data_IF_975000683632
#
_entry.id   IF_975000683632
#
_cell.length_a   1.000
_cell.length_b   1.000
_cell.length_c   1.000
_cell.angle_alpha   90.00
_cell.angle_beta   90.00
_cell.angle_gamma   90.00
#
_symmetry.space_group_name_H-M   'P 1'
#
loop_
_entity.id
_entity.type
_entity.pdbx_description
1 polymer ?
#
# COMPACT_ATOMS: atom_id res chain seq x y z
N UNK A 1 6.30 -14.80 -9.12
CA UNK A 1 5.43 -14.30 -7.66
C UNK A 1 5.93 -13.48 -7.02
N UNK A 2 6.21 -12.27 -6.86
CA UNK A 2 6.70 -10.95 -5.90
C UNK A 2 5.58 -11.01 -4.85
N UNK A 3 6.51 -10.99 -4.06
CA UNK A 3 5.76 -11.01 -1.93
C UNK A 3 5.56 -9.42 -1.76
N UNK A 4 4.78 -8.44 -1.31
CA UNK A 4 4.85 -7.51 -1.25
C UNK A 4 4.36 -7.26 0.22
N UNK A 5 4.63 -6.27 1.06
CA UNK A 5 4.45 -6.05 2.67
C UNK A 5 3.91 -5.15 2.07
N UNK A 6 2.49 -4.36 2.32
CA UNK A 6 2.07 -3.11 1.95
C UNK A 6 1.68 -2.63 3.13
N UNK A 7 2.17 -1.31 3.61
CA UNK A 7 1.91 -0.75 5.34
C UNK A 7 1.44 0.53 4.43
N UNK A 8 0.04 1.29 5.34
CA UNK A 8 -0.72 2.29 5.23
C UNK A 8 -0.98 2.45 6.45
N UNK A 9 -0.57 3.35 7.56
CA UNK A 9 -1.12 3.62 9.13
C UNK A 9 -1.36 2.30 9.69
N UNK A 10 -2.77 1.91 9.68
CA UNK A 10 -2.92 0.41 10.37
C UNK A 10 -3.46 -0.37 9.57
N UNK A 11 -3.53 -0.02 8.32
CA UNK A 11 -3.26 -1.28 7.38
C UNK A 11 -2.06 -1.79 6.87
N UNK A 12 -1.94 -3.19 7.38
CA UNK A 12 -0.46 -3.76 7.22
C UNK A 12 -1.24 -5.08 6.22
N UNK A 13 -0.45 -5.49 4.86
CA UNK A 13 -1.39 -6.67 4.04
C UNK A 13 0.37 -6.91 3.73
N UNK A 14 0.14 -8.33 4.14
CA UNK A 14 1.28 -8.94 2.95
C UNK A 14 0.20 -10.01 1.70
N UNK A 15 1.10 -9.05 0.48
CA UNK A 15 -0.06 -9.11 -0.53
C UNK A 15 1.10 -10.15 -1.71
N UNK A 16 0.74 -11.66 -2.18
CA UNK A 16 1.96 -12.45 -3.01
C UNK A 16 0.91 -12.14 -4.54
N UNK A 17 2.14 -11.72 -5.10
CA UNK A 17 1.27 -11.50 -7.04
C UNK A 17 2.33 -10.89 -7.69
N UNK A 18 1.95 -11.23 -9.30
CA UNK A 18 2.63 -10.67 -9.86
C UNK A 18 2.16 -9.53 -10.64
N UNK A 19 1.21 -8.86 -9.93
CA UNK A 19 1.05 -7.10 -9.97
C UNK A 19 2.14 -6.14 -10.00
N UNK A 20 2.14 -5.60 -11.09
CA UNK A 20 3.01 -4.04 -10.27
C UNK A 20 3.19 -3.21 -9.32
N UNK A 21 4.07 -2.97 -8.40
CA UNK A 21 3.77 -2.60 -7.32
C UNK A 21 2.30 -1.28 -7.07
N UNK A 22 1.88 -0.83 -8.28
CA UNK A 22 1.05 0.71 -7.60
C UNK A 22 -0.39 -0.45 -8.04
N UNK A 23 -0.49 -1.56 -9.08
CA UNK A 23 -1.48 -2.00 -9.03
C UNK A 23 -1.74 -3.29 -7.75
N UNK A 24 -0.83 -3.80 -6.87
CA UNK A 24 -1.06 -4.45 -5.74
C UNK A 24 -1.43 -3.29 -4.56
N UNK A 25 -1.10 -2.03 -4.50
CA UNK A 25 -1.70 -1.32 -3.50
C UNK A 25 -2.96 -0.92 -4.01
N UNK A 26 -3.67 -0.98 -5.43
CA UNK A 26 -4.85 -0.84 -5.89
C UNK A 26 -5.34 -1.98 -5.25
N UNK A 27 -5.38 -2.92 -5.22
CA UNK A 27 -6.08 -4.04 -4.73
C UNK A 27 -6.02 -4.50 -3.45
N UNK A 28 -5.43 -3.91 -2.62
CA UNK A 28 -5.16 -4.08 -1.29
C UNK A 28 -6.04 -2.73 -0.55
N UNK A 29 -6.44 -1.83 -1.41
CA UNK A 29 -7.31 -1.10 -0.98
C UNK A 29 -8.69 -1.31 -0.71
N UNK A 30 -9.37 -2.83 -1.23
CA UNK A 30 -10.42 -3.25 -0.99
C UNK A 30 -10.93 -4.33 -0.49
N UNK A 31 -9.51 -4.44 0.72
CA UNK A 31 -8.98 -5.31 1.45
C UNK A 31 -9.44 -4.77 2.91
N UNK A 32 -8.85 -3.39 2.85
CA UNK A 32 -9.27 -2.36 3.99
C UNK A 32 -10.53 -2.46 4.42
N UNK A 33 -10.67 -2.40 6.03
CA UNK A 33 -11.65 -2.92 6.72
C UNK A 33 -12.00 -0.92 7.46
N UNK A 34 -13.39 -1.23 8.41
CA UNK A 34 -13.58 0.33 8.75
C UNK A 34 -12.73 0.88 9.60
N UNK A 35 -12.01 -0.17 10.52
CA UNK A 35 -11.86 0.59 11.32
C UNK A 35 -10.20 0.60 11.16
N UNK A 36 -9.80 0.31 9.93
CA UNK A 36 -8.28 0.85 8.82
C UNK A 36 -8.30 2.38 8.99
N UNK A 37 -6.99 3.19 9.70
CA UNK A 37 -6.81 4.27 9.24
C UNK A 37 -5.74 4.10 8.37
N UNK A 38 -5.63 4.53 7.04
CA UNK A 38 -5.26 4.88 5.84
C UNK A 38 -3.95 5.69 6.21
N UNK A 39 -2.65 6.19 6.30
CA UNK A 39 -1.66 7.46 6.03
C UNK A 39 -1.89 8.32 5.33
N UNK A 40 -1.05 9.23 4.84
CA UNK A 40 -1.20 10.25 3.81
C UNK A 40 -0.25 9.00 2.28
N UNK A 41 0.42 8.48 2.99
CA UNK A 41 0.81 7.38 2.10
C UNK A 41 0.95 5.98 2.17
N UNK A 42 1.30 5.28 1.23
CA UNK A 42 1.66 3.65 0.96
C UNK A 42 2.45 2.98 0.99
N UNK A 43 2.95 2.43 1.85
CA UNK A 43 4.59 2.00 2.00
C UNK A 43 4.48 0.23 0.84
N UNK A 44 5.52 -0.22 0.22
CA UNK A 44 5.57 -1.21 -0.25
C UNK A 44 6.86 -1.57 -0.57
N UNK A 45 7.36 -2.79 -0.09
CA UNK A 45 8.47 -3.53 -0.02
C UNK A 45 8.69 -4.57 -0.33
N UNK A 46 9.68 -5.57 -0.86
CA UNK A 46 9.28 -7.25 -0.41
C UNK A 46 10.32 -7.70 0.97
N UNK A 47 10.70 -6.96 0.85
CA UNK A 47 11.61 -7.44 2.75
C UNK A 47 10.75 -7.19 3.70
N UNK A 48 10.02 -6.75 3.90
CA UNK A 48 9.26 -6.26 5.08
C UNK A 48 8.06 -5.19 5.62
N UNK A 49 6.97 -4.29 6.37
CA UNK A 49 6.63 -3.78 6.47
C UNK A 49 7.44 -2.51 6.58
N UNK A 50 7.33 -1.26 5.79
CA UNK A 50 8.21 -0.11 5.75
C UNK A 50 7.20 0.95 6.21
N UNK A 51 7.51 2.35 6.85
CA UNK A 51 6.93 3.18 7.26
C UNK A 51 7.65 4.38 6.73
N UNK A 52 7.44 5.74 7.16
CA UNK A 52 7.93 6.95 6.94
C UNK A 52 9.34 6.92 7.65
N UNK A 53 9.34 6.38 8.48
CA UNK A 53 10.76 5.91 9.53
C UNK A 53 11.73 5.09 8.79
N UNK A 54 11.25 4.41 8.32
CA UNK A 54 11.92 2.93 7.64
C UNK A 54 12.11 2.90 6.11
N UNK A 55 11.32 3.47 5.69
CA UNK A 55 11.48 3.46 3.80
C UNK A 55 12.79 4.16 3.63
N UNK A 56 13.11 2.98 2.35
CA UNK A 56 14.40 3.24 1.74
C UNK A 56 14.20 3.42 0.70
N UNK A 57 15.61 3.95 -0.56
CA UNK A 57 15.87 4.11 -1.60
C UNK A 57 14.65 2.85 -2.28
N UNK A 58 14.23 1.78 -2.24
CA UNK A 58 13.95 0.42 -2.65
C UNK A 58 12.42 0.23 -2.25
N UNK A 59 12.33 0.75 -1.36
CA UNK A 59 10.68 1.30 -1.10
C UNK A 59 9.78 1.52 -1.61
N UNK A 60 9.11 1.47 -2.68
CA UNK A 60 7.57 2.06 -3.47
C UNK A 60 7.17 2.79 -2.13
N UNK A 61 7.16 4.24 -2.19
CA UNK A 61 6.08 5.02 -1.75
C UNK A 61 4.77 5.33 -2.80
N UNK A 62 3.76 5.59 -2.49
CA UNK A 62 2.97 5.93 -3.59
C UNK A 62 1.72 6.84 -2.15
N UNK A 63 1.18 8.28 -3.07
CA UNK A 63 -0.02 8.65 -2.01
C UNK A 63 -1.04 8.07 -1.82
N UNK A 64 -1.42 7.83 -1.06
CA UNK A 64 -2.64 7.03 -0.90
C UNK A 64 -4.45 7.59 -1.50
N UNK A 65 -4.68 8.82 -1.86
CA UNK A 65 -5.46 9.78 -2.27
C UNK A 65 -5.18 9.44 -3.84
N UNK A 66 -3.64 9.25 -4.35
CA UNK A 66 -3.85 8.74 -5.89
C UNK A 66 -4.29 7.12 -5.85
N UNK A 67 -4.10 6.32 -4.92
CA UNK A 67 -4.85 5.14 -5.34
C UNK A 67 -6.40 5.61 -4.70
N UNK A 68 -6.65 5.85 -3.96
CA UNK A 68 -8.28 6.25 -3.64
C UNK A 68 -8.73 7.19 -4.94
N UNK A 69 -8.40 8.12 -5.14
CA UNK A 69 -8.87 8.45 -7.02
C UNK A 69 -9.07 7.73 -7.82
N UNK A 70 -7.92 7.09 -7.96
CA UNK A 70 -8.31 6.31 -9.17
C UNK A 70 -9.09 4.83 -8.63
N UNK A 71 -9.23 4.71 -7.54
CA UNK A 71 -10.56 3.58 -7.34
C UNK A 71 -11.79 4.28 -7.27
N UNK A 72 -11.83 5.51 -7.02
CA UNK A 72 -13.05 6.24 -7.33
C UNK A 72 -13.79 6.90 -5.86
N UNK A 73 -13.36 6.13 -4.84
CA UNK A 73 -13.58 6.43 -3.27
C UNK A 73 -12.92 7.95 -3.12
N UNK A 74 -12.07 9.20 -3.65
CA UNK A 74 -12.56 10.29 -3.77
C UNK A 74 -12.59 11.38 -5.83
N UNK A 75 -13.30 11.79 -5.03
CA UNK A 75 -13.75 12.38 -6.70
C UNK A 75 -12.28 13.69 -6.67
#
# INVERSE_FOLDING_TARGET
MAKYYIKSGTLELIFSTELEPYDACRRVIHECNSDDELDEYMYLDERGYRDYTSADTTTFVVDTEQILRKEGYIK
#
